data_IF_358364729820
#
_entry.id   IF_358364729820
#
_cell.length_a   1.000
_cell.length_b   1.000
_cell.length_c   1.000
_cell.angle_alpha   90.00
_cell.angle_beta   90.00
_cell.angle_gamma   90.00
#
_symmetry.space_group_name_H-M   'P 1'
#
loop_
_entity.id
_entity.type
_entity.pdbx_description
1 polymer ?
#
# COMPACT_ATOMS: atom_id res chain seq x y z
N UNK A 1 51.49 30.17 -21.25
CA UNK A 1 51.48 29.44 -19.93
C UNK A 1 49.65 29.79 -18.80
N UNK A 2 49.47 31.35 -18.83
CA UNK A 2 47.94 31.25 -18.62
C UNK A 2 46.89 31.27 -18.88
N UNK A 3 46.94 31.25 -19.97
CA UNK A 3 45.29 30.68 -21.24
C UNK A 3 45.40 29.50 -20.81
N UNK A 4 46.30 28.38 -20.80
CA UNK A 4 45.61 27.07 -20.27
C UNK A 4 45.81 26.83 -18.72
N UNK A 5 45.81 27.98 -17.67
CA UNK A 5 45.35 27.81 -16.16
C UNK A 5 43.64 28.37 -16.50
N UNK A 6 43.22 29.38 -16.92
CA UNK A 6 42.02 29.51 -16.79
C UNK A 6 40.99 28.96 -17.84
N UNK A 7 41.36 28.24 -18.62
CA UNK A 7 41.12 26.85 -18.95
C UNK A 7 40.47 25.65 -18.29
N UNK A 8 41.21 25.57 -16.81
CA UNK A 8 41.48 24.12 -16.05
C UNK A 8 41.01 24.51 -15.34
N UNK A 9 40.38 25.98 -14.84
CA UNK A 9 39.93 26.50 -13.97
C UNK A 9 38.17 25.84 -14.10
N UNK A 10 37.30 26.67 -15.78
CA UNK A 10 36.70 26.65 -16.24
C UNK A 10 36.02 24.97 -15.98
N UNK A 11 37.04 24.54 -16.62
CA UNK A 11 36.41 23.03 -16.74
C UNK A 11 36.45 22.10 -15.54
N UNK A 12 37.03 22.18 -14.55
CA UNK A 12 36.89 21.89 -13.08
C UNK A 12 35.34 22.65 -12.17
N UNK A 13 35.37 23.53 -12.60
CA UNK A 13 33.85 24.33 -12.94
C UNK A 13 32.72 23.39 -13.13
N UNK A 14 33.04 22.95 -14.49
CA UNK A 14 31.54 21.96 -15.12
C UNK A 14 31.50 21.25 -14.64
N UNK A 15 32.59 20.19 -14.00
CA UNK A 15 32.45 18.44 -13.09
C UNK A 15 31.38 18.85 -11.95
N UNK A 16 32.09 20.28 -11.08
CA UNK A 16 31.04 20.01 -9.99
C UNK A 16 30.04 20.96 -10.38
N UNK A 17 29.42 21.55 -10.88
CA UNK A 17 28.05 22.15 -11.57
C UNK A 17 27.09 20.62 -12.09
N UNK A 18 27.69 20.02 -12.95
CA UNK A 18 27.08 18.47 -13.44
C UNK A 18 27.26 17.91 -12.33
N UNK A 19 27.52 17.51 -11.48
CA UNK A 19 27.79 16.56 -10.42
C UNK A 19 26.72 16.84 -9.57
N UNK A 20 26.92 18.52 -8.90
CA UNK A 20 25.29 18.84 -8.54
C UNK A 20 24.27 18.40 -8.77
N UNK A 21 23.71 18.79 -10.14
CA UNK A 21 22.56 18.75 -10.97
C UNK A 21 22.19 17.13 -10.93
N UNK A 22 23.43 15.97 -11.39
CA UNK A 22 22.91 14.89 -11.13
C UNK A 22 22.46 14.17 -10.24
N UNK A 23 23.64 14.51 -8.65
CA UNK A 23 22.88 14.23 -7.57
C UNK A 23 21.49 14.78 -6.99
N UNK A 24 21.01 16.30 -7.52
CA UNK A 24 19.79 16.54 -7.07
C UNK A 24 18.59 15.74 -8.07
N UNK A 25 19.09 15.53 -9.10
CA UNK A 25 18.62 14.39 -9.91
C UNK A 25 17.89 13.02 -9.39
N UNK A 26 18.95 12.43 -9.03
CA UNK A 26 19.09 11.21 -7.82
C UNK A 26 18.20 11.35 -6.86
N UNK A 27 18.70 12.01 -6.24
CA UNK A 27 17.77 12.76 -4.96
C UNK A 27 16.18 12.73 -5.65
N UNK A 28 15.73 13.46 -6.03
CA UNK A 28 14.24 13.43 -6.52
C UNK A 28 13.73 12.10 -7.36
N UNK A 29 14.62 11.73 -7.64
CA UNK A 29 14.08 9.60 -8.12
C UNK A 29 13.68 8.97 -7.11
N UNK A 30 14.70 9.00 -6.46
CA UNK A 30 14.56 8.06 -4.97
C UNK A 30 12.98 8.99 -4.33
N UNK A 31 12.97 10.13 -4.00
CA UNK A 31 11.80 10.71 -3.80
C UNK A 31 10.36 10.23 -3.86
N UNK A 32 10.84 10.05 -5.11
CA UNK A 32 9.65 10.03 -5.99
C UNK A 32 8.81 8.33 -5.83
N UNK A 33 9.88 7.48 -5.80
CA UNK A 33 9.25 6.19 -5.57
C UNK A 33 8.73 6.02 -3.82
N UNK A 34 9.30 6.42 -2.75
CA UNK A 34 9.30 7.17 -1.50
C UNK A 34 7.46 7.57 -1.40
N UNK A 35 6.80 8.18 -2.55
CA UNK A 35 5.65 8.41 -2.31
C UNK A 35 4.29 7.67 -2.05
N UNK A 36 3.61 8.20 -0.96
CA UNK A 36 2.12 7.52 -0.13
C UNK A 36 1.23 7.08 -1.36
N UNK A 37 1.66 7.70 -2.36
CA UNK A 37 0.60 8.00 -3.77
C UNK A 37 1.18 6.51 -4.79
N UNK A 38 2.22 5.65 -4.23
CA UNK A 38 2.33 4.50 -4.79
C UNK A 38 1.79 3.92 -5.55
N UNK A 39 1.20 3.38 -6.43
CA UNK A 39 0.21 1.78 -6.75
C UNK A 39 0.64 0.96 -6.50
N UNK A 40 1.79 0.89 -5.82
CA UNK A 40 2.35 -0.71 -5.14
C UNK A 40 2.06 -0.95 -3.95
N UNK A 41 2.43 0.43 -3.19
CA UNK A 41 1.97 0.31 -1.88
C UNK A 41 0.26 0.09 -1.89
N UNK A 42 -0.59 0.79 -2.69
CA UNK A 42 -1.75 0.77 -2.49
C UNK A 42 -2.60 -0.94 -2.59
N UNK A 43 -2.64 -1.64 -3.46
CA UNK A 43 -2.37 -3.47 -3.78
C UNK A 43 -1.83 -3.82 -2.75
N UNK A 44 -0.56 -3.20 -1.98
CA UNK A 44 -0.25 -4.01 -0.61
C UNK A 44 -1.30 -3.55 0.36
N UNK A 45 -2.04 -2.39 0.69
CA UNK A 45 -3.06 -2.22 1.20
C UNK A 45 -4.30 -2.91 1.70
N UNK A 46 -4.65 -2.67 0.18
CA UNK A 46 -5.92 -3.52 -0.18
C UNK A 46 -5.63 -5.52 0.20
N UNK A 47 -4.34 -5.41 -0.11
CA UNK A 47 -4.67 -7.00 -0.09
C UNK A 47 -4.19 -7.24 1.65
N UNK A 48 -3.83 -6.64 2.28
CA UNK A 48 -3.47 -6.44 3.77
C UNK A 48 -5.11 -5.99 4.50
N UNK A 49 -5.96 -5.76 4.13
CA UNK A 49 -7.47 -5.64 4.44
C UNK A 49 -8.38 -6.67 3.88
N UNK A 50 -7.95 -7.26 2.94
CA UNK A 50 -8.44 -8.34 2.36
C UNK A 50 -8.11 -9.64 2.92
N UNK A 51 -6.68 -9.93 3.86
CA UNK A 51 -6.33 -10.72 4.20
C UNK A 51 -7.05 -10.56 5.78
N UNK A 52 -6.85 -9.82 6.58
CA UNK A 52 -7.32 -9.34 8.01
C UNK A 52 -9.72 -9.44 7.67
N UNK A 53 -9.66 -8.98 6.94
CA UNK A 53 -10.68 -9.40 6.59
C UNK A 53 -11.54 -10.97 6.55
N UNK A 54 -10.77 -11.48 5.29
CA UNK A 54 -10.77 -12.88 5.54
C UNK A 54 -10.53 -13.52 6.80
N UNK A 55 -9.54 -13.13 7.62
CA UNK A 55 -8.88 -13.74 8.90
C UNK A 55 -10.20 -13.86 10.15
N UNK A 56 -11.02 -12.38 10.10
CA UNK A 56 -12.31 -12.02 11.11
C UNK A 56 -13.31 -13.07 10.29
N UNK A 57 -13.62 -12.99 9.11
CA UNK A 57 -14.84 -13.97 8.50
C UNK A 57 -14.35 -15.43 9.35
N UNK A 58 -13.54 -15.96 8.80
CA UNK A 58 -12.64 -17.65 9.15
C UNK A 58 -12.87 -17.33 10.64
N UNK A 59 -12.58 -16.71 11.35
CA UNK A 59 -12.67 -16.67 13.26
C UNK A 59 -14.51 -16.57 13.42
N UNK A 60 -14.86 -15.60 13.04
CA UNK A 60 -16.21 -15.85 12.85
C UNK A 60 -17.09 -17.13 12.50
N UNK A 61 -16.95 -17.62 11.26
CA UNK A 61 -17.17 -19.07 11.28
C UNK A 61 -17.17 -20.33 11.35
N UNK A 62 -15.54 -20.14 12.21
CA UNK A 62 -15.20 -21.29 13.40
C UNK A 62 -15.63 -21.57 14.81
N UNK A 63 -16.05 -20.46 14.97
CA UNK A 63 -17.03 -20.16 16.14
C UNK A 63 -18.56 -20.04 16.33
N UNK A 64 -19.01 -19.88 14.89
CA UNK A 64 -20.46 -20.20 14.82
C UNK A 64 -20.85 -21.34 14.15
N UNK A 65 -19.90 -22.14 13.96
CA UNK A 65 -20.66 -23.64 13.22
C UNK A 65 -21.73 -24.38 14.18
N UNK A 66 -21.58 -24.18 15.12
CA UNK A 66 -22.71 -24.90 16.37
C UNK A 66 -24.17 -24.09 15.49
N UNK A 67 -24.23 -22.85 15.44
CA UNK A 67 -25.29 -21.84 15.61
C UNK A 67 -25.68 -21.37 14.16
N UNK A 68 -25.51 -22.73 12.84
CA UNK A 68 -25.50 -22.72 11.61
C UNK A 68 -25.69 -20.80 10.93
N UNK A 69 -24.70 -19.95 11.75
CA UNK A 69 -24.57 -18.85 11.34
C UNK A 69 -23.07 -19.19 10.30
N UNK A 70 -22.65 -19.45 8.70
CA UNK A 70 -21.97 -19.24 8.16
C UNK A 70 -21.96 -18.27 7.28
N UNK A 71 -20.85 -17.27 7.22
CA UNK A 71 -20.75 -16.31 6.14
C UNK A 71 -19.38 -16.26 4.85
N UNK A 72 -20.14 -16.26 3.55
CA UNK A 72 -19.23 -17.13 2.49
C UNK A 72 -17.54 -16.25 2.63
N UNK A 73 -16.92 -17.08 3.29
CA UNK A 73 -15.70 -16.37 2.93
C UNK A 73 -15.16 -16.21 1.07
N UNK A 74 -15.49 -15.13 0.35
CA UNK A 74 -15.45 -14.75 -0.91
C UNK A 74 -14.85 -13.49 -0.93
N UNK A 75 -13.84 -12.84 -1.85
CA UNK A 75 -13.60 -11.46 -1.84
C UNK A 75 -14.30 -10.57 -1.41
N UNK A 76 -15.43 -10.55 -2.14
CA UNK A 76 -16.28 -9.23 -1.61
C UNK A 76 -16.32 -9.37 -0.25
N UNK A 77 -17.12 -10.42 0.63
CA UNK A 77 -17.35 -10.19 2.05
C UNK A 77 -15.98 -10.14 2.73
N UNK A 78 -14.65 -10.66 2.40
CA UNK A 78 -13.43 -10.16 3.33
C UNK A 78 -12.83 -9.07 2.57
N UNK A 79 -13.37 -8.34 1.77
CA UNK A 79 -13.05 -6.37 1.18
C UNK A 79 -14.06 -6.32 2.39
N UNK A 80 -15.41 -6.49 2.60
CA UNK A 80 -16.27 -5.42 3.23
C UNK A 80 -15.74 -5.53 5.08
N UNK A 81 -15.45 -6.96 5.04
CA UNK A 81 -15.28 -7.16 6.71
C UNK A 81 -13.92 -6.23 7.30
N UNK A 82 -12.80 -6.63 5.96
CA UNK A 82 -11.48 -6.06 5.96
C UNK A 82 -11.48 -4.27 5.88
N UNK A 83 -12.45 -3.59 5.03
CA UNK A 83 -12.64 -2.27 4.89
C UNK A 83 -13.39 -1.59 6.50
N UNK A 84 -14.40 -2.20 6.70
CA UNK A 84 -14.89 -2.20 8.09
C UNK A 84 -14.63 -2.42 9.25
N UNK A 85 -13.86 -3.60 9.19
CA UNK A 85 -13.19 -3.93 10.26
C UNK A 85 -14.47 -5.11 11.27
N UNK A 86 -14.37 -4.98 12.52
CA UNK A 86 -15.63 -5.55 13.22
C UNK A 86 -16.66 -5.11 13.00
N UNK A 87 -17.01 -3.95 12.63
CA UNK A 87 -18.37 -3.51 11.93
C UNK A 87 -18.70 -3.89 10.90
N UNK A 88 -18.08 -4.78 10.05
CA UNK A 88 -18.60 -4.91 8.77
C UNK A 88 -18.77 -6.86 9.03
N UNK A 89 -17.95 -7.28 10.10
CA UNK A 89 -17.79 -8.61 10.26
C UNK A 89 -19.72 -8.50 10.92
N UNK A 90 -19.63 -7.90 11.96
CA UNK A 90 -20.74 -8.13 12.43
C UNK A 90 -22.24 -7.43 11.33
N UNK A 91 -22.22 -6.71 10.79
CA UNK A 91 -22.95 -6.14 9.65
C UNK A 91 -23.56 -7.53 9.02
N UNK A 92 -21.98 -8.33 8.56
CA UNK A 92 -22.34 -9.55 7.33
C UNK A 92 -22.93 -10.50 8.05
N UNK A 93 -22.64 -10.86 9.69
CA UNK A 93 -23.42 -11.95 10.29
C UNK A 93 -24.96 -11.59 10.69
N UNK A 94 -25.50 -10.28 10.97
CA UNK A 94 -27.07 -9.75 11.07
C UNK A 94 -27.25 -10.49 10.03
N UNK A 95 -27.04 -9.84 8.50
CA UNK A 95 -27.52 -10.01 7.28
C UNK A 95 -28.00 -11.40 7.39
N UNK A 96 -26.68 -12.22 7.21
CA UNK A 96 -27.22 -13.77 7.32
C UNK A 96 -28.37 -14.48 8.21
N UNK A 97 -28.09 -13.91 9.41
CA UNK A 97 -29.05 -14.22 10.31
C UNK A 97 -30.65 -13.64 9.91
N UNK A 98 -30.54 -12.29 9.47
CA UNK A 98 -32.08 -11.75 9.04
C UNK A 98 -32.61 -12.47 7.37
N UNK A 99 -31.71 -12.46 6.47
CA UNK A 99 -32.11 -12.92 5.61
C UNK A 99 -32.08 -14.15 5.04
N UNK A 100 -31.06 -14.32 5.34
CA UNK A 100 -30.74 -16.37 4.69
C UNK A 100 -31.81 -17.00 5.53
N UNK A 101 -32.18 -16.42 6.60
CA UNK A 101 -32.92 -17.49 7.14
C UNK A 101 -34.44 -17.85 6.56
#
# INVERSE_FOLDING_TARGET
MWTNFIKRIGERSLYIAGGVILFILLISLIASMSSPASPLKLMGILFIKLSVGACFLFLLNSFSGDYGLHVPINFVTSAIAGILGIAGVVSLAIIQLWIIW
#
